data_IF_967733450103
#
_entry.id   IF_967733450103
#
_cell.length_a   1.000
_cell.length_b   1.000
_cell.length_c   1.000
_cell.angle_alpha   90.00
_cell.angle_beta   90.00
_cell.angle_gamma   90.00
#
_symmetry.space_group_name_H-M   'P 1'
#
loop_
_entity.id
_entity.type
_entity.pdbx_description
1 polymer ?
#
# COMPACT_ATOMS: atom_id res chain seq x y z
N UNK A 1 -2.14 21.03 -11.02
CA UNK A 1 -2.69 20.06 -10.17
C UNK A 1 -1.55 19.08 -9.15
N UNK A 2 -1.37 19.34 -7.65
CA UNK A 2 -0.46 19.08 -7.26
C UNK A 2 -0.97 18.06 -6.63
N UNK A 3 0.30 16.79 -6.16
CA UNK A 3 0.09 14.94 -5.63
C UNK A 3 -0.69 15.30 -4.76
N UNK A 4 -0.63 16.60 -3.61
CA UNK A 4 -1.93 16.52 -2.20
C UNK A 4 -3.20 16.66 -2.87
N UNK A 5 -3.43 17.55 -4.03
CA UNK A 5 -4.79 17.57 -4.31
C UNK A 5 -5.25 16.28 -4.83
N UNK A 6 -4.36 15.20 -5.62
CA UNK A 6 -5.10 13.72 -6.10
C UNK A 6 -4.92 12.46 -5.11
N UNK A 7 -4.82 13.14 -3.58
CA UNK A 7 -4.77 12.34 -1.89
C UNK A 7 -6.66 12.60 -1.79
N UNK A 8 -6.60 13.64 -2.39
CA UNK A 8 -8.47 13.98 -1.80
C UNK A 8 -9.37 13.37 -2.85
N UNK A 9 -8.99 12.77 -3.92
CA UNK A 9 -9.94 12.38 -4.82
C UNK A 9 -9.91 10.38 -4.98
N UNK A 10 -9.35 10.40 -4.22
CA UNK A 10 -9.24 8.73 -3.81
C UNK A 10 -9.27 8.34 -2.87
N UNK A 11 -10.78 8.08 -2.76
CA UNK A 11 -10.86 7.50 -0.94
C UNK A 11 -10.18 5.68 -0.57
N UNK A 12 -8.47 6.15 -0.25
CA UNK A 12 -8.61 5.23 0.42
C UNK A 12 -9.28 3.87 0.65
N UNK A 13 -8.94 2.32 0.80
CA UNK A 13 -9.78 1.47 0.95
C UNK A 13 -9.72 1.47 1.97
N UNK A 14 -11.05 1.11 3.36
CA UNK A 14 -10.99 0.98 4.78
C UNK A 14 -10.21 0.28 5.08
N UNK A 15 -9.67 0.45 6.70
CA UNK A 15 -8.26 -0.29 7.19
C UNK A 15 -7.28 0.21 7.10
N UNK A 16 -6.38 -0.15 7.89
CA UNK A 16 -4.65 0.34 7.80
C UNK A 16 -3.80 -0.65 7.77
N UNK A 17 -2.72 -0.46 7.30
CA UNK A 17 -1.66 -1.56 7.06
C UNK A 17 -1.15 -2.27 7.80
N UNK A 18 -0.88 -4.10 8.03
CA UNK A 18 -0.81 -4.24 9.40
C UNK A 18 0.88 -3.40 9.60
N UNK A 19 1.26 -3.64 10.74
CA UNK A 19 2.23 -3.78 11.65
C UNK A 19 3.72 -4.45 11.81
N UNK A 20 4.80 -4.92 10.49
CA UNK A 20 5.39 -6.18 10.63
C UNK A 20 6.76 -5.62 11.12
N UNK A 21 7.24 -6.33 12.14
CA UNK A 21 8.32 -5.66 13.13
C UNK A 21 9.71 -6.41 12.64
N UNK A 22 9.55 -6.67 11.29
CA UNK A 22 10.88 -7.06 10.62
C UNK A 22 11.64 -6.24 9.74
N UNK A 23 12.84 -6.16 9.41
CA UNK A 23 13.28 -5.64 8.05
C UNK A 23 13.57 -6.31 7.10
N UNK A 24 13.82 -5.67 6.43
CA UNK A 24 14.30 -6.50 5.26
C UNK A 24 15.47 -6.56 4.58
N UNK A 25 16.33 -7.21 4.22
CA UNK A 25 18.27 -7.11 3.84
C UNK A 25 18.31 -6.84 2.16
N UNK A 26 16.92 -7.04 2.05
CA UNK A 26 17.04 -7.03 0.14
C UNK A 26 15.45 -6.06 -0.17
N UNK A 27 15.38 -5.54 -0.60
CA UNK A 27 14.06 -4.35 -1.68
C UNK A 27 13.53 -5.63 -2.50
N UNK A 28 12.33 -5.86 -1.91
CA UNK A 28 11.46 -7.07 -2.65
C UNK A 28 10.86 -5.73 -4.08
N UNK A 29 9.82 -6.42 -4.76
CA UNK A 29 9.31 -6.16 -5.98
C UNK A 29 8.19 -4.96 -5.42
N UNK A 30 7.95 -4.37 -6.29
CA UNK A 30 6.34 -3.03 -6.19
C UNK A 30 5.39 -3.81 -7.12
N UNK A 31 4.76 -4.32 -6.36
CA UNK A 31 3.51 -5.03 -7.08
C UNK A 31 2.58 -4.09 -7.09
N UNK A 32 1.89 -3.40 -6.43
CA UNK A 32 0.74 -2.11 -6.26
C UNK A 32 1.27 -0.98 -6.19
N UNK A 33 0.73 0.40 -6.50
CA UNK A 33 1.28 1.64 -5.99
C UNK A 33 -0.09 2.22 -5.31
N UNK A 34 -0.98 1.85 -5.04
CA UNK A 34 -2.32 2.22 -4.19
C UNK A 34 -3.37 1.10 -4.16
N UNK A 35 -4.34 1.00 -3.33
CA UNK A 35 -5.24 0.09 -2.87
C UNK A 35 -6.11 -0.25 -3.97
N UNK A 36 -6.34 0.15 -5.02
CA UNK A 36 -7.39 -0.21 -5.97
C UNK A 36 -6.96 -1.18 -6.87
N UNK A 37 -5.26 -1.63 -7.26
CA UNK A 37 -4.75 -2.02 -7.79
C UNK A 37 -4.59 -3.49 -7.46
N UNK A 38 -5.11 -3.66 -5.94
CA UNK A 38 -5.21 -4.64 -5.47
C UNK A 38 -6.48 -5.57 -4.96
N UNK A 39 -6.60 -6.58 -5.55
CA UNK A 39 -7.90 -7.09 -5.41
C UNK A 39 -8.93 -6.88 -4.13
N UNK A 40 -10.07 -6.97 -4.67
CA UNK A 40 -10.91 -6.96 -3.31
C UNK A 40 -10.87 -5.90 -2.30
N UNK A 41 -10.52 -6.15 -0.95
CA UNK A 41 -10.46 -4.94 0.17
C UNK A 41 -8.85 -5.08 0.64
N UNK A 42 -7.96 -5.89 -0.29
CA UNK A 42 -6.76 -5.63 0.40
C UNK A 42 -6.53 -3.98 -0.30
N UNK A 43 -5.16 -3.70 1.00
CA UNK A 43 -4.70 -2.14 0.16
C UNK A 43 -3.26 -2.52 0.26
N UNK A 44 -2.62 -1.51 -0.55
CA UNK A 44 -1.02 -1.28 -0.80
C UNK A 44 -0.84 -1.02 -0.02
N UNK A 45 0.51 -1.65 1.02
CA UNK A 45 1.24 -1.65 2.22
C UNK A 45 2.74 -1.46 1.54
N UNK A 46 3.08 -0.22 2.20
CA UNK A 46 4.46 -0.14 2.20
C UNK A 46 4.98 -1.27 3.38
N UNK A 47 5.84 -2.40 3.44
CA UNK A 47 6.20 -2.98 4.00
C UNK A 47 7.58 -3.08 3.84
N UNK A 48 8.05 -3.72 4.62
CA UNK A 48 9.97 -3.43 5.02
C UNK A 48 10.48 -3.78 3.85
N UNK A 49 10.02 -4.94 3.37
CA UNK A 49 10.40 -5.70 1.42
C UNK A 49 9.58 -5.11 0.32
N UNK A 50 8.92 -4.22 0.29
CA UNK A 50 8.60 -3.73 -0.78
C UNK A 50 6.82 -2.95 -0.74
N UNK A 51 6.40 -3.10 -1.78
CA UNK A 51 4.93 -2.42 -1.51
C UNK A 51 4.25 -4.04 -2.21
N UNK A 52 3.39 -4.12 -1.74
CA UNK A 52 2.58 -5.08 -1.87
C UNK A 52 0.67 -5.63 -1.36
N UNK A 53 0.06 -5.93 -1.62
CA UNK A 53 -1.26 -6.32 -0.94
C UNK A 53 -1.52 -7.44 0.04
N UNK A 54 -1.90 -6.36 0.96
CA UNK A 54 -2.09 -7.63 2.22
C UNK A 54 -3.41 -7.13 2.37
N UNK A 55 -4.35 -7.90 3.31
CA UNK A 55 -5.33 -7.22 3.99
C UNK A 55 -5.13 -6.62 5.37
N UNK A 56 -6.06 -5.88 5.30
CA UNK A 56 -5.62 -4.31 5.97
C UNK A 56 -6.05 -5.05 7.37
#
# INVERSE_FOLDING_TARGET
IDIHAAFFLYTDKPGTCPAVPHYCSVQGRKVCSHDYDCPEKQKCCNLPCGKTCVDP
#
